data_IF_132707514593
#
_entry.id   IF_132707514593
#
_cell.length_a   1.000
_cell.length_b   1.000
_cell.length_c   1.000
_cell.angle_alpha   90.00
_cell.angle_beta   90.00
_cell.angle_gamma   90.00
#
_symmetry.space_group_name_H-M   'P 1'
#
loop_
_entity.id
_entity.type
_entity.pdbx_description
1 polymer ?
#
# COMPACT_ATOMS: atom_id res chain seq x y z
N UNK A 1 0.33 -20.37 35.02
CA UNK A 1 0.87 -19.65 34.15
C UNK A 1 -0.40 -19.55 33.28
N UNK A 2 -0.88 -18.73 33.10
CA UNK A 2 -1.98 -18.52 31.80
C UNK A 2 -1.30 -18.29 31.11
N UNK A 3 -1.14 -18.88 29.44
CA UNK A 3 -0.78 -18.53 28.30
C UNK A 3 -1.38 -17.44 28.25
N UNK A 4 0.11 -16.08 27.13
CA UNK A 4 -1.55 -14.88 27.23
C UNK A 4 -1.73 -15.41 25.91
N UNK A 5 -3.10 -14.88 25.81
CA UNK A 5 -3.83 -14.78 24.50
C UNK A 5 -3.15 -14.47 22.88
N UNK A 6 -2.95 -15.15 22.36
CA UNK A 6 -2.43 -15.18 20.93
C UNK A 6 -3.01 -13.99 20.45
N UNK A 7 -1.60 -12.93 20.14
CA UNK A 7 -2.33 -11.77 19.56
C UNK A 7 -2.67 -12.15 17.64
N UNK A 8 -3.19 -11.43 17.19
CA UNK A 8 -3.83 -11.37 15.88
C UNK A 8 -2.48 -11.22 14.64
N UNK A 9 -1.17 -10.67 15.59
CA UNK A 9 -0.26 -10.18 14.66
C UNK A 9 0.80 -12.02 14.82
N UNK A 10 0.60 -12.83 15.83
CA UNK A 10 1.03 -13.69 16.30
C UNK A 10 0.33 -15.10 15.07
N UNK A 11 -0.55 -14.97 14.64
CA UNK A 11 -0.99 -15.84 13.33
C UNK A 11 0.00 -16.05 12.37
N UNK A 12 0.13 -17.50 12.39
CA UNK A 12 1.22 -17.81 10.37
C UNK A 12 0.10 -17.00 9.52
N UNK A 13 1.09 -15.84 8.34
CA UNK A 13 0.20 -15.92 7.51
C UNK A 13 -0.10 -17.36 6.28
N UNK A 14 -1.28 -16.95 6.18
CA UNK A 14 -1.94 -18.02 5.55
C UNK A 14 -0.97 -17.81 4.17
N UNK A 15 -0.51 -18.63 3.57
CA UNK A 15 0.15 -19.27 2.23
C UNK A 15 -0.71 -18.60 1.05
N UNK A 16 -0.27 -18.06 0.34
CA UNK A 16 -0.42 -17.09 -0.71
C UNK A 16 -0.39 -17.96 -2.35
N UNK A 17 -1.03 -19.20 -1.84
CA UNK A 17 -0.98 -20.21 -3.07
C UNK A 17 0.24 -20.09 -4.09
N UNK A 18 1.03 -19.29 -3.90
CA UNK A 18 2.46 -19.03 -4.62
C UNK A 18 1.69 -17.86 -5.55
N UNK A 19 0.42 -17.35 -6.13
CA UNK A 19 0.62 -16.28 -7.00
C UNK A 19 0.45 -15.23 -6.49
N UNK A 20 1.04 -14.37 -7.46
CA UNK A 20 1.32 -12.49 -6.95
C UNK A 20 0.21 -11.63 -6.80
N UNK A 21 0.36 -10.75 -5.95
CA UNK A 21 -0.34 -9.88 -5.76
C UNK A 21 -1.40 -8.96 -7.00
N UNK A 22 -2.02 -8.69 -7.28
CA UNK A 22 -3.02 -8.45 -8.59
C UNK A 22 -2.32 -6.50 -8.50
N UNK A 23 -2.62 -6.32 -7.38
CA UNK A 23 -2.11 -4.91 -7.14
C UNK A 23 -0.81 -4.48 -7.33
N UNK A 24 0.66 -5.68 -7.14
CA UNK A 24 1.95 -5.58 -7.85
C UNK A 24 2.40 -5.11 -9.00
N UNK A 25 1.13 -5.90 -10.12
CA UNK A 25 1.38 -6.13 -11.32
C UNK A 25 1.50 -4.73 -12.18
N UNK A 26 2.70 -4.40 -13.00
CA UNK A 26 2.91 -3.30 -14.03
C UNK A 26 2.24 -3.62 -15.28
N UNK A 27 1.66 -3.14 -16.06
CA UNK A 27 1.42 -3.25 -17.62
C UNK A 27 2.04 -4.04 -18.40
N UNK A 28 3.51 -4.06 -18.04
CA UNK A 28 4.16 -5.47 -18.59
C UNK A 28 4.59 -7.19 -17.90
N UNK A 29 3.85 -6.98 -16.48
CA UNK A 29 3.95 -8.43 -15.80
C UNK A 29 2.25 -8.48 -16.57
N UNK A 30 1.35 -7.85 -16.74
CA UNK A 30 0.19 -7.92 -16.82
C UNK A 30 0.19 -8.93 -18.83
N UNK A 31 1.20 -8.60 -19.38
CA UNK A 31 1.45 -9.33 -20.82
C UNK A 31 1.96 -10.18 -20.59
N UNK A 32 3.11 -10.41 -19.90
CA UNK A 32 3.92 -11.64 -19.20
C UNK A 32 3.24 -12.30 -19.43
N UNK A 33 1.70 -12.39 -18.42
CA UNK A 33 0.56 -13.54 -17.86
C UNK A 33 0.08 -13.74 -18.75
N UNK A 34 0.38 -13.45 -20.15
CA UNK A 34 -1.00 -13.35 -21.05
C UNK A 34 -2.54 -12.48 -20.92
N UNK A 35 -2.74 -11.46 -20.37
CA UNK A 35 -3.69 -10.93 -20.18
C UNK A 35 -4.62 -10.55 -21.29
N UNK A 36 -5.84 -11.46 -21.14
CA UNK A 36 -6.84 -11.42 -22.59
C UNK A 36 -7.23 -9.95 -22.84
N UNK A 37 -6.92 -9.13 -23.98
CA UNK A 37 -7.15 -7.93 -23.85
C UNK A 37 -5.79 -7.06 -24.02
N UNK A 38 -5.81 -5.59 -23.47
CA UNK A 38 -5.08 -4.49 -23.13
C UNK A 38 -4.72 -4.92 -21.79
N UNK A 39 -3.28 -5.39 -21.67
CA UNK A 39 -2.89 -5.18 -20.45
C UNK A 39 -2.99 -3.51 -19.71
N UNK A 40 -2.56 -2.71 -20.67
CA UNK A 40 -2.85 -1.48 -19.96
C UNK A 40 -4.00 -0.80 -19.60
N UNK A 41 -5.05 -1.55 -20.35
CA UNK A 41 -6.28 -1.14 -20.13
C UNK A 41 -6.89 -1.62 -18.88
N UNK A 42 -6.05 -3.12 -18.46
CA UNK A 42 -6.25 -3.85 -17.01
C UNK A 42 -6.13 -2.94 -15.90
N UNK A 43 -4.84 -2.76 -16.00
CA UNK A 43 -3.64 -2.03 -15.88
C UNK A 43 -4.44 -0.71 -14.97
N UNK A 44 -4.85 0.36 -15.75
CA UNK A 44 -6.01 1.12 -15.58
C UNK A 44 -7.25 1.09 -14.79
N UNK A 45 -7.71 -0.26 -14.95
CA UNK A 45 -8.80 -0.80 -14.36
C UNK A 45 -8.86 -0.32 -12.79
N UNK A 46 -7.71 -1.14 -12.74
CA UNK A 46 -7.04 -1.99 -10.83
C UNK A 46 -6.39 -0.81 -10.52
N UNK A 47 -5.90 0.12 -11.14
CA UNK A 47 -5.42 1.05 -10.74
C UNK A 47 -5.81 2.75 -10.29
N UNK A 48 -7.23 3.05 -10.72
CA UNK A 48 -7.77 3.95 -10.88
C UNK A 48 -8.91 4.17 -10.37
N UNK A 49 -9.11 4.03 -8.87
CA UNK A 49 -10.07 3.71 -7.57
C UNK A 49 -11.38 4.59 -8.09
N UNK A 50 -10.76 6.41 -8.72
CA UNK A 50 -12.31 6.84 -9.04
C UNK A 50 -13.18 5.93 -10.27
N UNK A 51 -12.27 5.02 -10.79
CA UNK A 51 -13.38 4.35 -11.53
C UNK A 51 -14.87 3.41 -11.26
N UNK A 52 -14.17 2.95 -10.05
CA UNK A 52 -14.55 1.89 -9.51
C UNK A 52 -15.99 1.77 -9.77
N UNK A 53 -16.39 0.83 -9.80
CA UNK A 53 -18.08 0.75 -8.87
C UNK A 53 -17.92 0.03 -8.00
N UNK A 54 -18.71 0.47 -6.67
CA UNK A 54 -18.84 -0.31 -5.91
C UNK A 54 -17.78 -0.29 -4.74
N UNK A 55 -16.96 0.40 -4.83
CA UNK A 55 -15.54 0.15 -4.08
C UNK A 55 -14.31 -0.78 -4.95
N UNK A 56 -14.52 -1.77 -6.10
CA UNK A 56 -14.40 -2.15 -6.45
C UNK A 56 -14.05 -2.20 -8.16
N UNK A 57 -12.71 -2.57 -8.91
CA UNK A 57 -12.34 -2.34 -10.54
C UNK A 57 -13.45 -3.07 -11.33
N UNK A 58 -14.08 -2.05 -12.54
CA UNK A 58 -15.14 -3.20 -13.39
C UNK A 58 -14.12 -3.38 -14.54
N UNK A 59 -13.55 -4.97 -14.20
CA UNK A 59 -12.58 -5.70 -14.96
C UNK A 59 -13.43 -6.01 -16.49
N UNK A 60 -14.90 -6.78 -16.22
CA UNK A 60 -15.18 -7.38 -17.20
C UNK A 60 -15.43 -8.80 -16.34
N UNK A 61 -16.06 -9.73 -17.21
CA UNK A 61 -16.38 -11.22 -16.51
C UNK A 61 -14.82 -11.78 -16.82
N UNK A 62 -14.58 -11.62 -18.27
CA UNK A 62 -13.38 -12.26 -18.88
C UNK A 62 -11.62 -11.98 -18.05
N UNK A 63 -11.59 -11.50 -17.75
CA UNK A 63 -10.35 -10.56 -17.35
C UNK A 63 -10.83 -10.75 -16.07
N UNK A 64 -11.50 -9.96 -15.54
CA UNK A 64 -11.54 -11.38 -13.82
C UNK A 64 -11.27 -12.43 -14.15
N UNK A 65 -12.16 -12.82 -14.31
CA UNK A 65 -12.25 -14.39 -14.28
C UNK A 65 -10.10 -15.13 -14.38
N UNK A 66 -10.09 -14.58 -15.57
CA UNK A 66 -8.33 -14.45 -15.88
C UNK A 66 -7.34 -14.32 -14.90
N UNK A 67 -8.00 -13.01 -14.12
CA UNK A 67 -7.10 -12.69 -12.98
C UNK A 67 -6.92 -13.73 -11.80
N UNK A 68 -8.01 -13.74 -11.29
CA UNK A 68 -8.77 -14.88 -10.25
C UNK A 68 -7.73 -16.29 -10.20
N UNK A 69 -7.55 -16.28 -11.57
CA UNK A 69 -6.62 -17.83 -11.92
C UNK A 69 -5.32 -17.47 -11.76
N UNK A 70 -4.81 -16.36 -11.82
CA UNK A 70 -3.33 -16.13 -12.11
C UNK A 70 -2.97 -15.14 -10.89
N UNK A 71 -3.63 -14.50 -10.11
CA UNK A 71 -2.97 -13.59 -9.05
C UNK A 71 -4.05 -13.17 -7.94
N UNK A 72 -3.77 -12.80 -6.82
CA UNK A 72 -4.67 -12.20 -5.56
C UNK A 72 -5.21 -10.90 -5.82
N UNK A 73 -6.34 -10.82 -5.90
CA UNK A 73 -6.98 -10.08 -5.93
C UNK A 73 -7.84 -8.94 -4.60
N UNK A 74 -7.29 -9.46 -3.13
CA UNK A 74 -7.78 -9.48 -1.95
C UNK A 74 -6.97 -7.91 -1.90
N UNK A 75 -7.66 -6.70 -1.67
CA UNK A 75 -7.05 -5.16 -0.87
C UNK A 75 -7.05 -5.59 0.58
N UNK A 76 -6.14 -4.79 1.08
CA UNK A 76 -5.99 -4.82 2.50
C UNK A 76 -7.73 -4.01 3.20
N UNK A 77 -8.40 -4.81 3.67
CA UNK A 77 -9.51 -4.18 4.24
C UNK A 77 -9.58 -2.92 5.78
N UNK A 78 -10.47 -1.77 5.64
CA UNK A 78 -10.38 -1.08 6.30
C UNK A 78 -11.38 -1.91 7.20
N UNK A 79 -11.02 -2.05 8.73
CA UNK A 79 -11.82 -2.65 9.71
C UNK A 79 -11.64 -2.18 11.13
N UNK A 80 -11.07 -0.24 10.75
CA UNK A 80 -11.55 0.20 12.22
C UNK A 80 -10.63 1.38 11.60
N UNK A 81 -11.79 2.53 12.31
CA UNK A 81 -11.37 4.11 12.33
C UNK A 81 -10.87 4.76 13.18
N UNK A 82 -10.15 5.52 13.54
CA UNK A 82 -9.98 6.58 14.89
C UNK A 82 -10.22 7.77 14.62
N UNK A 83 -11.45 8.74 13.98
CA UNK A 83 -11.34 10.19 14.09
C UNK A 83 -10.55 10.76 15.00
N UNK A 84 -10.37 12.29 14.62
CA UNK A 84 -9.72 12.98 15.58
C UNK A 84 -10.33 14.55 15.26
N UNK A 85 -10.63 15.08 16.04
CA UNK A 85 -11.17 16.36 15.89
C UNK A 85 -11.10 17.50 15.63
N UNK A 86 -9.47 17.27 14.59
CA UNK A 86 -8.90 18.11 13.58
C UNK A 86 -9.27 17.56 11.94
N UNK A 87 -10.22 16.66 11.77
CA UNK A 87 -10.33 15.89 10.75
C UNK A 87 -9.32 14.51 9.92
N UNK A 88 -8.62 14.37 11.04
CA UNK A 88 -7.47 13.41 10.58
C UNK A 88 -7.83 12.04 11.29
N UNK A 89 -7.34 11.18 10.45
CA UNK A 89 -7.93 9.61 11.51
C UNK A 89 -6.88 8.26 11.28
N UNK A 90 -6.91 7.55 12.03
CA UNK A 90 -6.25 6.46 12.15
C UNK A 90 -7.09 5.79 11.79
N UNK A 91 -6.72 4.75 10.80
CA UNK A 91 -6.80 3.62 10.13
C UNK A 91 -6.53 2.38 10.59
N UNK A 92 -7.15 1.53 10.62
CA UNK A 92 -6.78 0.14 10.50
C UNK A 92 -6.80 -0.95 9.61
N UNK A 93 -5.70 -1.50 9.06
CA UNK A 93 -6.01 -2.32 7.37
C UNK A 93 -5.83 -3.63 7.71
N UNK A 94 -6.84 -4.25 7.88
CA UNK A 94 -6.47 -5.98 7.75
C UNK A 94 -5.85 -6.72 6.68
N UNK A 95 -5.09 -7.16 6.23
CA UNK A 95 -4.25 -7.60 5.46
C UNK A 95 -4.62 -8.78 5.24
N UNK A 96 -4.36 -9.54 3.58
CA UNK A 96 -5.20 -11.03 3.53
C UNK A 96 -4.59 -12.18 4.25
N UNK A 97 -3.51 -12.17 5.00
CA UNK A 97 -3.09 -12.98 5.78
C UNK A 97 -3.56 -13.26 7.17
N UNK A 98 -4.91 -11.53 7.61
CA UNK A 98 -5.01 -11.37 9.02
C UNK A 98 -4.49 -10.61 9.67
N UNK A 99 -3.65 -10.35 9.17
CA UNK A 99 -2.63 -9.11 10.01
C UNK A 99 -2.99 -7.65 9.95
N UNK A 100 -2.57 -6.72 10.95
CA UNK A 100 -3.16 -5.27 10.75
C UNK A 100 -2.26 -4.83 10.72
N UNK A 101 -2.31 -3.33 10.17
CA UNK A 101 -1.31 -2.36 9.75
C UNK A 101 -2.36 -1.45 10.20
N UNK A 102 -1.48 0.18 10.27
CA UNK A 102 -1.93 1.11 10.65
C UNK A 102 -1.75 2.20 9.22
N UNK A 103 -2.98 2.90 8.87
CA UNK A 103 -2.31 4.00 8.32
C UNK A 103 -2.97 5.08 8.85
N UNK A 104 -2.45 6.51 8.21
CA UNK A 104 -3.39 7.83 8.28
C UNK A 104 -4.08 8.65 7.61
N UNK A 105 -5.33 8.96 7.51
CA UNK A 105 -5.30 10.14 6.46
C UNK A 105 -5.67 11.30 7.10
N UNK A 106 -4.76 12.19 6.53
CA UNK A 106 -4.70 14.02 7.00
C UNK A 106 -5.48 15.09 6.04
N UNK A 107 -6.71 15.41 6.56
CA UNK A 107 -6.72 16.29 5.39
C UNK A 107 -6.25 17.63 5.30
N UNK A 108 -5.89 18.30 4.79
CA UNK A 108 -5.49 19.70 4.76
C UNK A 108 -6.91 20.62 4.05
N UNK A 109 -7.96 21.29 5.09
CA UNK A 109 -8.52 22.20 4.76
C UNK A 109 -8.02 23.72 3.97
N UNK A 110 -7.72 23.43 3.04
CA UNK A 110 -6.84 24.57 2.33
C UNK A 110 -7.54 25.33 1.26
N UNK A 111 -7.37 26.20 0.58
CA UNK A 111 -8.07 26.88 -0.83
C UNK A 111 -7.98 26.10 -2.08
N UNK A 112 -7.06 25.12 -1.88
CA UNK A 112 -7.07 23.67 -2.93
C UNK A 112 -6.49 22.48 -1.72
N UNK A 113 -7.97 21.43 -1.56
CA UNK A 113 -8.10 20.26 -0.53
C UNK A 113 -6.75 19.24 -1.29
N UNK A 114 -6.08 19.28 -0.11
CA UNK A 114 -5.07 17.73 -0.54
C UNK A 114 -5.37 16.84 0.98
N UNK A 115 -5.00 15.73 0.34
CA UNK A 115 -5.30 15.09 1.15
C UNK A 115 -3.47 14.38 1.61
N UNK A 116 -2.96 14.25 2.59
CA UNK A 116 -2.00 13.32 2.92
C UNK A 116 -2.43 12.06 3.62
N UNK A 117 -1.77 11.16 2.75
CA UNK A 117 -1.79 9.48 3.53
C UNK A 117 -0.60 8.73 4.23
N UNK A 118 -0.25 8.62 5.48
CA UNK A 118 1.16 8.49 5.97
C UNK A 118 0.60 6.70 6.21
N UNK A 119 1.46 5.99 5.61
CA UNK A 119 1.29 4.72 5.18
C UNK A 119 2.26 3.63 5.52
N UNK A 120 2.03 2.34 6.01
CA UNK A 120 2.98 1.64 6.59
C UNK A 120 3.71 0.77 5.27
N UNK A 121 5.02 0.21 5.96
CA UNK A 121 6.06 -0.64 4.80
C UNK A 121 5.69 -1.86 5.29
N UNK A 122 5.84 -2.12 6.63
CA UNK A 122 6.01 -3.41 7.49
C UNK A 122 5.26 -3.75 8.25
N UNK A 123 4.71 -4.96 8.29
CA UNK A 123 3.98 -5.62 9.63
C UNK A 123 4.87 -5.68 10.76
N UNK A 124 4.60 -4.56 11.74
CA UNK A 124 5.64 -4.11 13.02
C UNK A 124 7.20 -4.11 12.26
N UNK A 125 8.14 -3.64 13.29
CA UNK A 125 9.33 -2.94 12.58
C UNK A 125 10.79 -3.56 13.66
N UNK A 126 11.68 -3.27 13.46
CA UNK A 126 12.98 -4.12 13.48
C UNK A 126 13.71 -3.07 14.21
N UNK A 127 13.58 -2.04 14.18
CA UNK A 127 14.61 -0.60 14.59
C UNK A 127 14.75 -0.55 15.86
N UNK A 128 13.74 -0.73 16.74
CA UNK A 128 13.69 -0.86 18.30
C UNK A 128 13.48 0.61 18.84
N UNK A 129 12.96 1.89 18.50
CA UNK A 129 12.97 3.53 18.74
C UNK A 129 12.41 3.02 19.88
N UNK A 130 12.91 3.62 21.18
CA UNK A 130 12.34 3.80 22.20
C UNK A 130 11.00 4.47 22.21
N UNK A 131 10.72 5.21 21.60
CA UNK A 131 9.47 6.63 21.85
C UNK A 131 8.14 5.66 20.94
N UNK A 132 8.64 4.63 20.40
CA UNK A 132 8.02 3.92 18.88
C UNK A 132 7.05 2.53 19.28
N UNK A 133 5.70 3.14 19.06
CA UNK A 133 5.20 1.48 19.88
C UNK A 133 5.12 0.69 18.73
N UNK A 134 5.37 0.79 17.83
CA UNK A 134 5.51 -0.37 16.35
C UNK A 134 6.79 -0.96 16.51
N UNK A 135 7.66 0.13 17.75
CA UNK A 135 9.16 -0.84 17.52
C UNK A 135 9.34 -1.81 18.64
N UNK A 136 8.54 -1.56 19.72
CA UNK A 136 8.41 -2.55 20.68
C UNK A 136 7.50 -3.80 20.24
N UNK A 137 7.00 -4.09 19.06
CA UNK A 137 6.74 -5.04 18.42
C UNK A 137 7.44 -6.05 18.20
N UNK A 138 8.58 -5.36 17.56
CA UNK A 138 9.34 -6.06 16.47
C UNK A 138 8.77 -6.37 14.84
N UNK A 139 9.61 -6.99 14.17
CA UNK A 139 9.14 -7.18 12.61
C UNK A 139 8.29 -8.43 12.82
N UNK A 140 7.37 -8.22 12.48
CA UNK A 140 6.78 -9.96 11.24
C UNK A 140 7.15 -10.11 10.01
N UNK A 141 7.10 -9.34 9.07
CA UNK A 141 6.65 -9.59 7.95
C UNK A 141 7.24 -7.55 6.96
N UNK A 142 7.75 -7.66 6.11
CA UNK A 142 7.86 -7.06 5.00
C UNK A 142 6.28 -6.92 4.24
N UNK A 143 5.99 -5.69 3.67
CA UNK A 143 5.10 -5.73 3.17
C UNK A 143 5.31 -5.71 1.89
N UNK A 144 3.90 -6.61 0.81
CA UNK A 144 4.67 -6.80 -0.40
C UNK A 144 4.17 -5.37 -0.68
N UNK A 145 4.87 -5.05 -2.63
CA UNK A 145 4.25 -3.75 -3.24
C UNK A 145 2.92 -3.65 -2.90
N UNK A 146 2.18 -4.71 -3.85
CA UNK A 146 0.55 -4.21 -3.86
C UNK A 146 0.19 -4.70 -2.31
N UNK A 147 0.34 -4.85 -1.29
CA UNK A 147 -0.28 -4.63 0.08
C UNK A 147 0.44 -2.72 0.40
N UNK A 148 1.31 -2.09 -0.03
CA UNK A 148 1.86 -1.10 0.04
C UNK A 148 0.92 -0.22 -1.13
N UNK A 149 0.43 -0.44 -1.78
CA UNK A 149 -0.21 0.13 -2.94
C UNK A 149 -1.54 0.05 -2.66
N UNK A 150 -1.75 -1.31 -2.61
CA UNK A 150 -3.37 -1.76 -1.61
C UNK A 150 -3.79 -0.89 -0.51
N UNK A 151 -2.66 -0.18 0.56
CA UNK A 151 -3.63 0.94 1.57
C UNK A 151 -3.96 2.30 0.71
N UNK A 152 -3.24 1.75 -0.54
CA UNK A 152 -3.40 3.81 -0.86
C UNK A 152 -5.06 3.53 -1.68
N UNK A 153 -5.22 2.45 -2.40
CA UNK A 153 -6.54 2.07 -3.08
C UNK A 153 -7.57 1.93 -2.28
N UNK A 154 -7.15 1.80 -0.95
CA UNK A 154 -8.36 0.87 -0.03
C UNK A 154 -9.09 2.49 0.37
N UNK A 155 -8.17 3.50 1.20
CA UNK A 155 -8.08 5.06 1.56
C UNK A 155 -9.00 5.53 0.23
N UNK A 156 -7.82 6.00 -0.58
CA UNK A 156 -8.49 6.68 -1.88
C UNK A 156 -10.51 6.13 -2.09
N UNK A 157 -10.32 4.59 -2.75
CA UNK A 157 -12.53 4.08 -2.62
C UNK A 157 -12.80 4.41 -1.52
N UNK A 158 -12.39 5.03 -0.30
CA UNK A 158 -13.34 4.30 0.75
C UNK A 158 -13.26 6.49 1.25
N UNK A 159 -12.78 6.79 1.27
CA UNK A 159 -12.87 8.43 1.83
C UNK A 159 -12.12 9.76 0.88
N UNK A 160 -12.18 8.83 -0.76
CA UNK A 160 -11.30 10.02 -1.22
C UNK A 160 -9.40 10.52 -1.33
N UNK A 161 -8.89 11.69 -1.63
CA UNK A 161 -9.86 12.15 -3.10
C UNK A 161 -9.74 11.47 -3.74
N UNK A 162 -10.93 11.77 -4.96
CA UNK A 162 -10.95 11.28 -6.30
C UNK A 162 -9.83 11.12 -7.57
N UNK A 163 -8.83 11.79 -7.42
CA UNK A 163 -7.95 11.91 -8.26
C UNK A 163 -6.14 12.09 -7.61
N UNK A 164 -5.53 11.37 -8.20
CA UNK A 164 -4.32 11.36 -7.15
C UNK A 164 -3.08 12.24 -6.90
N UNK A 165 -3.75 13.72 -8.39
CA UNK A 165 -2.79 14.69 -8.05
C UNK A 165 -3.41 15.43 -6.85
N UNK A 166 -4.46 14.88 -6.08
CA UNK A 166 -4.72 15.50 -4.51
C UNK A 166 -4.02 14.61 -3.81
N UNK A 167 -2.97 13.90 -3.93
CA UNK A 167 -2.83 13.17 -2.92
C UNK A 167 -1.50 13.40 -2.56
N UNK A 168 -1.00 13.22 -1.48
CA UNK A 168 0.75 13.69 -0.60
C UNK A 168 0.61 12.49 -0.52
N UNK A 169 1.80 11.19 -0.37
CA UNK A 169 2.18 10.17 0.42
C UNK A 169 3.69 10.11 1.39
N UNK A 170 3.10 10.07 2.86
CA UNK A 170 4.37 9.58 3.29
C UNK A 170 4.63 8.05 3.94
N UNK A 171 5.73 8.10 4.06
CA UNK A 171 6.28 6.50 5.09
C UNK A 171 6.50 6.51 5.99
N UNK A 172 5.64 7.13 6.70
CA UNK A 172 5.63 6.69 8.53
C UNK A 172 4.60 6.21 9.29
N UNK A 173 4.28 5.36 8.65
CA UNK A 173 3.46 4.38 9.41
C UNK A 173 4.26 3.15 9.71
N UNK A 174 3.43 2.54 9.95
CA UNK A 174 4.31 0.68 10.51
C UNK A 174 5.62 0.48 9.67
N UNK A 175 7.02 0.57 10.32
CA UNK A 175 7.98 -0.30 9.78
C UNK A 175 9.02 0.29 9.33
N UNK A 176 10.52 0.33 8.88
CA UNK A 176 11.51 1.09 8.02
C UNK A 176 11.63 0.89 6.65
N UNK A 177 11.42 1.81 6.10
CA UNK A 177 10.95 1.50 4.61
C UNK A 177 12.16 0.78 4.05
N UNK A 178 13.58 1.52 4.49
CA UNK A 178 14.71 1.03 3.88
C UNK A 178 15.27 -0.34 3.92
N UNK A 179 14.47 -0.86 4.80
CA UNK A 179 14.88 -2.59 5.02
C UNK A 179 13.92 -3.55 4.02
N UNK A 180 12.63 -2.46 3.30
CA UNK A 180 11.95 -3.12 2.43
C UNK A 180 11.85 -2.56 0.87
N UNK A 181 13.66 -2.21 0.53
CA UNK A 181 13.43 -1.31 -0.06
C UNK A 181 12.99 -1.74 -1.47
N UNK A 182 12.88 -2.67 -2.21
CA UNK A 182 12.90 -3.21 -3.04
C UNK A 182 10.98 -3.83 -3.01
N UNK A 183 10.27 -3.80 -2.73
CA UNK A 183 8.81 -3.57 -2.54
C UNK A 183 8.47 -2.01 -2.32
N UNK A 184 9.29 -1.44 -1.77
CA UNK A 184 8.59 -0.01 -1.70
C UNK A 184 9.48 0.68 -2.93
N UNK A 185 10.08 0.45 -4.17
CA UNK A 185 10.74 0.84 -4.80
C UNK A 185 9.12 0.06 -6.10
N UNK A 186 9.18 -0.92 -5.68
CA UNK A 186 7.75 -1.16 -6.86
C UNK A 186 6.56 -0.66 -6.65
N UNK A 187 6.13 -0.50 -5.51
CA UNK A 187 5.42 0.28 -4.94
C UNK A 187 5.29 1.99 -5.30
N UNK A 188 5.96 2.46 -5.60
CA UNK A 188 6.64 3.74 -5.78
C UNK A 188 6.40 3.77 -7.11
N UNK A 189 7.22 3.02 -8.25
CA UNK A 189 6.72 3.11 -9.55
C UNK A 189 5.44 2.48 -9.98
N UNK A 190 4.72 2.02 -9.05
CA UNK A 190 3.03 1.41 -9.13
C UNK A 190 2.28 3.21 -9.28
N UNK A 191 2.69 3.48 -7.87
CA UNK A 191 2.25 4.69 -7.65
C UNK A 191 2.46 6.39 -8.70
N UNK A 192 3.55 6.18 -9.14
CA UNK A 192 4.28 7.29 -9.95
C UNK A 192 3.44 6.71 -11.68
N UNK A 193 2.77 5.57 -11.79
CA UNK A 193 2.80 5.02 -13.55
C UNK A 193 1.82 5.85 -13.96
N UNK A 194 2.15 6.85 -14.90
CA UNK A 194 0.96 7.05 -15.52
C UNK A 194 -0.19 7.11 -16.37
N UNK A 195 -0.74 5.80 -16.40
CA UNK A 195 -1.27 4.73 -16.58
C UNK A 195 -2.51 4.71 -15.59
N UNK A 196 -1.91 4.59 -14.22
CA UNK A 196 -2.45 4.26 -12.86
C UNK A 196 -3.02 5.59 -12.18
N UNK A 197 -2.56 5.96 -10.89
CA UNK A 197 -2.63 7.09 -9.96
C UNK A 197 -1.70 7.95 -10.36
N UNK A 198 -1.02 8.34 -11.39
CA UNK A 198 -0.01 9.10 -11.71
C UNK A 198 0.92 10.00 -10.89
N UNK A 199 1.15 9.83 -9.72
CA UNK A 199 1.28 10.47 -8.43
C UNK A 199 2.79 10.71 -9.03
N UNK A 200 3.14 11.74 -8.83
CA UNK A 200 4.37 12.79 -9.24
C UNK A 200 5.63 12.17 -7.91
N UNK A 201 6.11 11.95 -8.39
CA UNK A 201 7.62 11.96 -7.66
C UNK A 201 7.71 13.03 -6.17
N UNK A 202 7.72 13.89 -6.12
CA UNK A 202 7.51 15.16 -5.45
C UNK A 202 6.38 14.95 -4.11
N UNK A 203 5.21 13.97 -4.70
CA UNK A 203 4.67 13.91 -3.75
C UNK A 203 4.52 12.87 -2.88
N UNK A 204 6.10 12.22 -2.89
CA UNK A 204 6.11 10.95 -2.08
C UNK A 204 7.75 11.63 -0.99
N UNK A 205 6.82 11.27 0.36
CA UNK A 205 8.06 11.29 1.12
C UNK A 205 8.59 9.68 1.67
N UNK A 206 9.51 9.10 1.67
CA UNK A 206 10.09 8.32 2.37
C UNK A 206 11.15 8.83 3.91
N UNK A 207 10.55 8.34 4.35
CA UNK A 207 10.80 8.73 6.34
C UNK A 207 12.14 7.58 6.44
N UNK A 208 13.26 7.58 6.86
CA UNK A 208 14.06 6.36 7.47
C UNK A 208 14.88 6.59 9.02
N UNK A 209 15.08 6.25 9.32
CA UNK A 209 16.02 6.08 10.62
C UNK A 209 17.26 5.73 10.98
N UNK A 210 17.63 6.20 8.77
CA UNK A 210 18.81 6.66 8.87
C UNK A 210 19.84 4.99 8.35
N UNK A 211 19.19 4.01 7.77
CA UNK A 211 20.23 2.71 6.86
C UNK A 211 20.68 3.26 5.98
N UNK A 212 22.00 3.84 6.20
CA UNK A 212 23.06 4.26 4.79
C UNK A 212 22.88 3.70 3.80
N UNK A 213 23.11 2.82 3.88
CA UNK A 213 23.36 1.30 2.76
C UNK A 213 21.85 1.26 1.94
N UNK A 214 20.72 1.96 2.81
CA UNK A 214 19.58 1.69 2.06
C UNK A 214 19.02 2.84 1.07
N UNK A 215 19.80 4.20 1.80
CA UNK A 215 19.86 5.40 1.39
C UNK A 215 20.73 5.99 0.14
N UNK A 216 21.79 5.01 0.24
CA UNK A 216 22.76 4.83 -1.51
C UNK A 216 22.03 4.01 -1.95
N UNK A 217 21.16 2.82 -1.82
CA UNK A 217 20.07 2.22 -3.13
C UNK A 217 19.37 3.13 -3.61
N UNK A 218 18.45 3.83 -2.37
CA UNK A 218 17.25 4.95 -3.05
C UNK A 218 17.50 5.46 -3.80
N UNK A 219 18.91 6.12 -3.89
CA UNK A 219 19.36 7.48 -4.68
C UNK A 219 19.94 6.98 -5.76
N UNK A 220 19.65 5.67 -6.97
CA UNK A 220 19.89 5.00 -7.43
C UNK A 220 18.91 5.01 -8.27
N UNK A 221 17.88 4.46 -7.59
CA UNK A 221 16.36 4.20 -8.04
C UNK A 221 15.75 5.30 -8.41
N UNK A 222 15.03 4.93 -10.00
CA UNK A 222 14.08 5.77 -10.53
C UNK A 222 12.47 5.02 -10.63
N UNK A 223 11.53 5.79 -10.46
CA UNK A 223 11.81 7.24 -9.76
C UNK A 223 11.49 7.51 -8.14
N UNK A 224 12.56 8.41 -7.98
CA UNK A 224 12.64 8.69 -6.67
C UNK A 224 12.36 9.46 -5.89
N UNK A 225 11.56 9.26 -5.15
CA UNK A 225 11.03 10.07 -3.74
C UNK A 225 11.72 11.23 -3.11
N UNK A 226 11.28 12.08 -2.51
CA UNK A 226 11.79 13.16 -1.62
C UNK A 226 12.23 12.39 0.16
#
# INVERSE_FOLDING_TARGET
>A
MAEAPIQPWDRPAPEREGRPCAWSLLPEDLAELDCPGSALETFKRLHRPWTWKDGAPDLGPAIRRWLEGVADLRLPALVDSQPSSDGAAKLVLELADGRRIEAVHMPRPVRNPRVTYCISSQVGCAMGCTFCATGSMGILRNLQAGEILGQVLTLMAALGPERGHELTLVFMGMGEPLHNLDHLHRAIRLLCHPAGLGLGKGRITVSTSGLVSGIERLSKLEPRPL
#
